data_IF_012305153257
#
_entry.id   IF_012305153257
#
_cell.length_a   1.000
_cell.length_b   1.000
_cell.length_c   1.000
_cell.angle_alpha   90.00
_cell.angle_beta   90.00
_cell.angle_gamma   90.00
#
_symmetry.space_group_name_H-M   'P 1'
#
loop_
_entity.id
_entity.type
_entity.pdbx_description
1 polymer ?
#
# COMPACT_ATOMS: atom_id res chain seq x y z
N UNK A 1 19.35 11.45 -47.57
CA UNK A 1 19.33 13.08 -47.00
C UNK A 1 18.15 13.04 -45.54
N UNK A 2 17.01 12.19 -45.70
CA UNK A 2 15.73 12.34 -44.37
C UNK A 2 16.40 11.44 -43.08
N UNK A 3 16.57 10.18 -43.35
CA UNK A 3 17.16 9.72 -41.86
C UNK A 3 18.06 10.88 -41.19
N UNK A 4 19.03 11.81 -41.30
CA UNK A 4 19.70 12.32 -40.45
C UNK A 4 18.58 13.25 -39.42
N UNK A 5 17.37 13.67 -40.26
CA UNK A 5 16.54 14.78 -39.55
C UNK A 5 15.54 13.91 -38.62
N UNK A 6 15.35 12.85 -38.82
CA UNK A 6 14.10 11.85 -37.82
C UNK A 6 15.43 11.71 -36.85
N UNK A 7 17.13 11.40 -36.24
CA UNK A 7 17.71 11.02 -35.44
C UNK A 7 17.66 12.32 -34.29
N UNK A 8 17.56 13.26 -35.06
CA UNK A 8 17.69 14.69 -33.85
C UNK A 8 16.32 14.93 -33.63
N UNK A 9 15.71 14.67 -34.31
CA UNK A 9 14.16 14.84 -33.44
C UNK A 9 13.89 13.88 -32.08
N UNK A 10 14.49 12.96 -32.63
CA UNK A 10 14.05 11.97 -31.58
C UNK A 10 14.96 12.01 -30.60
N UNK A 11 16.31 12.59 -30.62
CA UNK A 11 17.15 13.01 -29.39
C UNK A 11 16.34 13.85 -29.02
N UNK A 12 16.35 15.41 -29.34
CA UNK A 12 15.48 16.59 -28.63
C UNK A 12 13.57 15.86 -28.07
N UNK A 13 13.30 15.34 -28.49
CA UNK A 13 12.07 14.51 -27.75
C UNK A 13 12.91 13.46 -26.42
N UNK A 14 13.54 12.92 -26.12
CA UNK A 14 14.17 11.94 -25.46
C UNK A 14 14.48 12.95 -24.01
N UNK A 15 15.23 13.98 -24.72
CA UNK A 15 15.75 15.42 -23.74
C UNK A 15 14.33 16.05 -23.24
N UNK A 16 13.20 16.26 -23.47
CA UNK A 16 12.21 16.91 -22.84
C UNK A 16 11.68 15.84 -22.32
N UNK A 17 11.16 14.83 -22.72
CA UNK A 17 10.51 13.69 -21.70
C UNK A 17 11.15 13.38 -20.33
N UNK A 18 12.61 13.14 -20.35
CA UNK A 18 13.34 13.31 -19.08
C UNK A 18 13.57 14.40 -18.56
N UNK A 19 13.37 15.77 -19.11
CA UNK A 19 12.79 16.63 -17.90
C UNK A 19 11.72 16.69 -16.92
N UNK A 20 10.56 16.43 -17.62
CA UNK A 20 9.32 16.19 -17.42
C UNK A 20 9.09 15.37 -15.98
N UNK A 21 9.91 14.06 -16.29
CA UNK A 21 9.63 13.14 -15.46
C UNK A 21 11.15 13.50 -14.57
N UNK A 22 11.73 14.40 -14.54
CA UNK A 22 12.45 14.52 -13.53
C UNK A 22 11.76 15.81 -12.04
N UNK A 23 10.92 16.59 -12.80
CA UNK A 23 10.28 17.16 -12.34
C UNK A 23 9.29 17.15 -11.34
N UNK A 24 8.84 15.83 -12.25
CA UNK A 24 7.70 15.05 -11.28
C UNK A 24 7.93 13.92 -10.24
N UNK A 25 9.21 13.26 -10.57
CA UNK A 25 9.76 12.89 -9.46
C UNK A 25 10.18 13.97 -8.46
N UNK A 26 10.98 14.93 -8.31
CA UNK A 26 11.22 16.12 -7.71
C UNK A 26 10.16 16.59 -6.97
N UNK A 27 9.20 16.96 -7.58
CA UNK A 27 7.63 17.65 -6.69
C UNK A 27 6.94 16.67 -5.78
N UNK A 28 7.17 15.23 -6.40
CA UNK A 28 6.51 13.79 -5.75
C UNK A 28 7.75 13.46 -4.07
N UNK A 29 8.80 13.91 -4.18
CA UNK A 29 9.89 13.82 -3.32
C UNK A 29 9.35 15.01 -2.09
N UNK A 30 9.46 16.25 -2.65
CA UNK A 30 9.19 17.59 -2.04
C UNK A 30 7.57 17.37 -1.31
N UNK A 31 6.75 16.83 -1.90
CA UNK A 31 5.72 16.41 -1.17
C UNK A 31 5.72 15.56 0.26
N UNK A 32 6.50 14.57 -0.49
CA UNK A 32 6.61 13.38 0.70
C UNK A 32 7.36 13.72 1.94
N UNK A 33 8.39 14.49 1.83
CA UNK A 33 8.85 15.31 2.62
C UNK A 33 8.19 16.66 3.36
N UNK A 34 7.24 17.28 2.82
CA UNK A 34 6.44 18.38 3.44
C UNK A 34 5.64 17.23 4.33
N UNK A 35 4.57 16.27 3.94
CA UNK A 35 3.97 15.30 4.43
C UNK A 35 4.44 14.50 5.81
N UNK A 36 5.80 14.52 6.28
CA UNK A 36 6.61 13.67 6.55
C UNK A 36 6.82 14.48 8.06
N UNK A 37 7.37 15.98 7.27
CA UNK A 37 7.11 17.11 8.39
C UNK A 37 6.28 17.04 9.35
N UNK A 38 5.09 17.53 8.59
CA UNK A 38 3.90 17.49 9.30
C UNK A 38 3.04 16.65 10.21
N UNK A 39 3.68 14.90 9.85
CA UNK A 39 3.46 14.11 10.45
C UNK A 39 4.21 13.73 11.80
N UNK A 40 5.93 14.21 11.77
CA UNK A 40 6.46 14.12 12.58
C UNK A 40 6.59 15.59 13.91
N UNK A 41 6.19 16.86 13.13
CA UNK A 41 6.27 17.72 13.99
C UNK A 41 5.22 17.46 15.37
N UNK A 42 3.98 16.76 15.63
CA UNK A 42 2.86 16.77 16.45
C UNK A 42 3.36 15.39 17.32
N UNK A 43 4.00 14.36 16.69
CA UNK A 43 5.22 13.49 17.55
C UNK A 43 5.42 13.67 18.69
N UNK A 44 7.03 14.57 17.62
CA UNK A 44 7.91 15.12 18.60
C UNK A 44 7.56 16.01 19.70
N UNK A 45 6.28 16.94 19.41
CA UNK A 45 5.55 18.04 20.65
C UNK A 45 4.87 16.87 21.43
N UNK A 46 4.30 16.01 21.55
CA UNK A 46 3.53 15.11 22.17
C UNK A 46 4.90 14.18 22.98
N UNK A 47 5.87 13.88 22.28
CA UNK A 47 7.02 13.31 23.53
C UNK A 47 7.75 14.22 23.84
N UNK A 48 7.91 15.27 24.14
CA UNK A 48 8.26 16.55 24.58
C UNK A 48 7.49 16.71 25.96
N UNK A 49 5.95 16.48 25.70
CA UNK A 49 5.14 17.06 26.74
C UNK A 49 4.55 15.84 27.54
N UNK A 50 4.83 14.76 27.58
CA UNK A 50 4.89 13.72 28.16
C UNK A 50 6.32 13.32 28.77
N UNK A 51 7.45 13.74 28.23
CA UNK A 51 8.48 13.91 29.00
C UNK A 51 8.18 15.07 30.35
N UNK A 52 8.08 15.78 30.28
CA UNK A 52 7.69 16.62 30.86
C UNK A 52 6.87 16.89 32.04
N UNK A 53 5.93 16.08 31.66
CA UNK A 53 5.10 15.68 32.21
C UNK A 53 4.44 14.34 33.65
N UNK A 54 5.59 13.59 33.12
CA UNK A 54 5.91 12.00 33.91
C UNK A 54 5.61 12.70 35.17
N UNK A 55 6.46 13.43 35.56
CA UNK A 55 6.65 13.43 37.76
C UNK A 55 5.10 14.00 38.35
N UNK A 56 4.26 14.18 37.13
CA UNK A 56 2.88 14.89 37.93
C UNK A 56 1.84 13.98 38.22
N UNK A 57 1.45 14.17 39.53
CA UNK A 57 0.30 12.38 40.01
C UNK A 57 -0.54 12.77 38.91
N UNK A 58 -0.64 11.93 37.54
CA UNK A 58 -1.73 12.14 36.23
C UNK A 58 -3.05 11.20 36.86
N UNK A 59 -3.95 12.40 36.19
CA UNK A 59 -5.19 12.16 36.53
C UNK A 59 -5.31 11.23 35.86
N UNK A 60 -6.90 10.26 35.75
CA UNK A 60 -6.98 9.02 34.46
C UNK A 60 -7.52 9.88 33.25
N UNK A 61 -8.16 10.55 33.68
CA UNK A 61 -7.88 11.84 32.43
C UNK A 61 -7.01 12.18 31.55
N UNK A 62 -6.33 12.55 31.90
CA UNK A 62 -4.93 13.24 31.02
C UNK A 62 -3.98 11.84 30.17
N UNK A 63 -4.55 10.69 30.81
CA UNK A 63 -3.82 9.19 30.50
C UNK A 63 -4.50 9.13 29.58
N UNK A 64 -5.64 9.41 28.99
CA UNK A 64 -6.85 9.03 28.03
C UNK A 64 -6.61 9.96 26.71
N UNK A 65 -6.22 11.21 27.32
CA UNK A 65 -6.25 11.91 25.96
C UNK A 65 -4.77 12.05 25.47
N UNK A 66 -4.01 11.27 26.68
CA UNK A 66 -2.33 10.93 25.51
C UNK A 66 -2.49 9.52 24.68
N UNK A 67 -3.05 8.55 25.19
CA UNK A 67 -3.79 7.82 24.06
C UNK A 67 -4.71 7.77 22.72
N UNK A 68 -5.52 8.60 23.19
CA UNK A 68 -6.35 9.14 21.78
C UNK A 68 -5.45 10.05 20.94
N UNK A 69 -4.35 11.53 21.09
CA UNK A 69 -3.20 11.36 20.63
C UNK A 69 -2.30 10.57 19.95
N UNK A 70 -1.82 9.34 20.48
CA UNK A 70 -1.12 8.38 19.91
C UNK A 70 -1.62 7.60 18.95
N UNK A 71 -3.20 7.15 19.16
CA UNK A 71 -3.92 6.90 17.79
C UNK A 71 -3.81 7.64 17.01
N UNK A 72 -4.39 8.95 16.99
CA UNK A 72 -4.30 9.75 15.86
C UNK A 72 -3.07 9.81 15.04
N UNK A 73 -1.80 9.67 15.73
CA UNK A 73 -0.64 10.22 14.76
C UNK A 73 -0.57 8.15 14.21
N UNK A 74 -0.45 7.36 15.04
CA UNK A 74 -0.11 6.41 14.33
C UNK A 74 -1.41 5.99 13.46
N UNK A 75 -2.38 6.09 13.52
CA UNK A 75 -3.57 6.21 12.33
C UNK A 75 -2.73 7.33 10.77
N UNK A 76 -2.60 8.44 11.13
CA UNK A 76 -2.07 9.34 10.14
C UNK A 76 -0.39 8.79 9.55
N UNK A 77 0.50 8.53 10.49
CA UNK A 77 1.51 7.30 9.95
C UNK A 77 0.71 6.57 8.94
N UNK A 78 0.41 5.48 9.36
CA UNK A 78 -0.25 4.84 8.53
C UNK A 78 -1.25 5.28 7.40
N UNK A 79 -1.42 6.05 7.32
CA UNK A 79 -2.42 6.99 5.95
C UNK A 79 -0.90 7.45 5.48
N UNK A 80 -0.04 7.76 5.60
CA UNK A 80 1.17 8.30 4.88
C UNK A 80 1.85 7.61 4.24
N UNK A 81 1.86 6.54 5.03
CA UNK A 81 2.50 4.88 4.11
C UNK A 81 1.83 4.40 3.15
N UNK A 82 0.72 4.53 3.40
CA UNK A 82 -0.47 4.27 2.21
C UNK A 82 -0.26 5.08 1.52
N UNK A 83 -0.75 6.29 1.59
CA UNK A 83 -1.00 7.51 0.96
C UNK A 83 0.10 7.58 -0.23
N UNK A 84 1.36 7.50 -0.05
CA UNK A 84 2.36 7.69 -0.85
C UNK A 84 2.74 6.38 -1.39
N UNK A 85 1.96 5.23 -1.76
CA UNK A 85 1.84 4.31 -1.95
C UNK A 85 0.31 4.40 -3.65
N UNK A 86 -0.29 5.08 -3.09
CA UNK A 86 -1.03 5.47 -4.03
C UNK A 86 -1.00 6.58 -5.02
N UNK A 87 0.00 8.42 -4.67
CA UNK A 87 0.59 8.52 -4.77
C UNK A 87 1.74 8.11 -5.85
N UNK A 88 2.67 7.55 -5.81
CA UNK A 88 3.37 6.50 -6.73
C UNK A 88 2.35 5.76 -7.51
N UNK A 89 1.20 5.39 -7.36
CA UNK A 89 0.68 4.98 -8.74
C UNK A 89 -0.47 5.36 -9.58
N UNK A 90 -0.66 6.62 -8.88
CA UNK A 90 -1.45 7.03 -9.74
C UNK A 90 -0.88 8.92 -10.37
N UNK A 91 0.44 9.04 -10.44
CA UNK A 91 1.12 10.38 -10.80
C UNK A 91 2.22 9.67 -11.65
N UNK A 92 2.60 8.56 -12.07
CA UNK A 92 3.48 8.43 -12.79
C UNK A 92 2.64 6.58 -13.89
N UNK A 93 2.05 7.39 -14.83
CA UNK A 93 1.50 6.90 -16.40
C UNK A 93 2.67 5.73 -16.85
N UNK A 94 3.38 6.11 -16.56
CA UNK A 94 4.52 4.86 -17.00
C UNK A 94 4.75 3.55 -16.28
N UNK A 95 4.79 4.11 -14.60
CA UNK A 95 4.67 2.90 -13.51
C UNK A 95 3.45 2.32 -13.55
N UNK A 96 1.71 2.76 -13.50
CA UNK A 96 0.93 1.93 -14.31
C UNK A 96 1.00 1.12 -15.46
N UNK A 97 1.62 1.53 -16.56
CA UNK A 97 2.00 0.88 -17.60
C UNK A 97 2.48 -0.81 -17.50
N UNK A 98 3.78 -0.01 -16.56
CA UNK A 98 4.61 -1.26 -16.26
C UNK A 98 3.98 -2.25 -15.14
N UNK A 99 3.65 -1.60 -13.93
CA UNK A 99 2.61 -2.30 -13.12
C UNK A 99 1.29 -3.37 -14.09
N UNK A 100 0.74 -2.45 -14.31
CA UNK A 100 -0.26 -3.46 -15.68
C UNK A 100 0.51 -4.56 -16.43
N UNK A 101 1.17 -4.64 -17.14
CA UNK A 101 2.27 -5.53 -17.39
C UNK A 101 2.96 -6.31 -16.91
N UNK A 102 3.74 -5.89 -15.59
CA UNK A 102 3.85 -7.30 -14.32
C UNK A 102 2.62 -7.81 -13.98
N UNK A 103 1.67 -7.40 -13.76
CA UNK A 103 0.42 -7.92 -13.27
C UNK A 103 -0.52 -8.69 -14.18
N UNK A 104 -0.52 -7.93 -15.38
CA UNK A 104 -1.12 -9.22 -16.69
C UNK A 104 0.22 -10.34 -16.63
N UNK A 105 0.64 -9.84 -16.60
CA UNK A 105 1.97 -11.73 -16.77
C UNK A 105 1.67 -12.26 -15.87
N UNK A 106 1.90 -12.18 -14.68
CA UNK A 106 1.80 -12.65 -13.19
C UNK A 106 0.47 -13.61 -13.55
N UNK A 107 -0.94 -12.65 -13.39
CA UNK A 107 -2.73 -13.02 -13.45
C UNK A 107 -2.68 -13.90 -15.06
N UNK A 108 -1.44 -13.91 -15.82
CA UNK A 108 -1.58 -14.59 -16.98
C UNK A 108 -1.34 -15.34 -16.65
N UNK A 109 0.07 -16.31 -16.00
CA UNK A 109 0.58 -17.37 -15.84
C UNK A 109 -0.33 -18.06 -15.02
N UNK A 110 -0.86 -17.31 -13.55
CA UNK A 110 -1.59 -17.93 -12.56
C UNK A 110 -3.28 -18.82 -13.26
N UNK A 111 -3.93 -17.90 -14.61
CA UNK A 111 -4.40 -18.70 -15.05
C UNK A 111 -4.52 -19.66 -16.08
N UNK A 112 -2.99 -19.86 -16.50
CA UNK A 112 -2.49 -20.69 -17.24
C UNK A 112 -2.50 -22.00 -16.57
N UNK A 113 -2.01 -22.03 -15.43
CA UNK A 113 -1.96 -23.38 -14.50
C UNK A 113 -3.24 -23.56 -13.66
N UNK A 114 -4.35 -22.85 -14.28
CA UNK A 114 -5.91 -23.26 -13.62
C UNK A 114 -5.67 -24.58 -14.31
N UNK A 115 -5.96 -25.66 -13.90
CA UNK A 115 -6.08 -27.09 -14.39
C UNK A 115 -7.22 -27.02 -14.98
N UNK A 116 -7.45 -27.96 -16.22
CA UNK A 116 -8.64 -28.05 -17.20
C UNK A 116 -9.28 -29.15 -16.79
N UNK A 117 -9.19 -29.69 -15.09
CA UNK A 117 -9.54 -30.95 -14.57
C UNK A 117 -11.11 -30.67 -13.99
N UNK A 118 -11.80 -29.58 -14.23
CA UNK A 118 -13.48 -29.29 -13.94
C UNK A 118 -14.42 -30.14 -14.88
N UNK A 119 -13.32 -30.63 -15.81
CA UNK A 119 -14.28 -32.00 -16.53
C UNK A 119 -14.78 -32.94 -15.86
N UNK A 120 -14.29 -33.80 -15.04
CA UNK A 120 -14.52 -34.84 -14.11
C UNK A 120 -15.54 -34.44 -12.85
N UNK A 121 -16.69 -34.40 -12.79
CA UNK A 121 -17.91 -34.86 -12.19
C UNK A 121 -17.75 -35.69 -11.79
N UNK A 122 -17.06 -36.00 -10.17
CA UNK A 122 -17.49 -37.30 -9.52
C UNK A 122 -18.83 -38.32 -9.99
N UNK A 123 -19.31 -38.95 -10.34
CA UNK A 123 -20.09 -40.10 -10.17
C UNK A 123 -20.60 -39.85 -9.29
N UNK A 124 -22.04 -39.52 -9.26
CA UNK A 124 -23.26 -39.58 -7.84
C UNK A 124 -23.25 -40.85 -6.95
N UNK A 125 -22.74 -42.15 -7.46
CA UNK A 125 -22.89 -43.15 -6.44
C UNK A 125 -22.11 -43.41 -5.45
N UNK A 126 -21.67 -42.55 -5.15
CA UNK A 126 -20.50 -42.82 -3.19
C UNK A 126 -21.50 -42.05 -2.21
N UNK A 127 -22.57 -42.04 -2.31
CA UNK A 127 -23.42 -41.80 -0.43
C UNK A 127 -22.42 -42.41 0.27
N UNK A 128 -21.45 -41.79 1.11
CA UNK A 128 -20.80 -42.28 2.35
C UNK A 128 -21.84 -41.72 3.21
N UNK A 129 -22.36 -43.34 4.22
CA UNK A 129 -23.15 -42.64 5.39
C UNK A 129 -22.99 -41.79 6.56
N UNK A 130 -23.83 -41.12 6.81
CA UNK A 130 -24.01 -40.16 7.79
C UNK A 130 -23.08 -41.04 9.04
N UNK A 131 -21.78 -40.18 9.60
CA UNK A 131 -21.44 -41.04 10.39
C UNK A 131 -22.28 -39.93 11.56
N UNK A 132 -22.87 -40.66 12.37
CA UNK A 132 -23.68 -39.88 13.55
C UNK A 132 -22.64 -39.43 14.60
N UNK A 133 -22.66 -37.76 14.49
CA UNK A 133 -21.73 -37.06 15.37
C UNK A 133 -23.02 -37.47 17.20
N UNK A 134 -22.30 -38.12 17.63
CA UNK A 134 -22.43 -38.06 19.15
C UNK A 134 -22.42 -36.81 20.10
N UNK A 135 -23.64 -36.24 20.16
CA UNK A 135 -23.23 -34.39 21.01
C UNK A 135 -22.99 -35.28 22.04
N UNK A 136 -21.73 -35.09 23.24
CA UNK A 136 -21.39 -35.27 24.51
C UNK A 136 -20.51 -33.75 24.77
N UNK A 137 -21.55 -32.94 24.82
CA UNK A 137 -20.99 -31.89 25.60
C UNK A 137 -21.75 -32.41 26.64
N UNK A 138 -21.24 -32.71 28.29
CA UNK A 138 -21.72 -32.43 29.11
C UNK A 138 -20.31 -32.19 30.29
N UNK A 139 -20.25 -31.39 30.84
CA UNK A 139 -19.56 -31.28 32.10
C UNK A 139 -17.96 -30.89 32.49
N UNK A 140 -17.89 -29.43 32.34
CA UNK A 140 -16.56 -29.13 33.44
C UNK A 140 -16.71 -27.53 33.21
#
# INVERSE_FOLDING_TARGET
>A
MAFRNVRRIRRQQMSNTRRLLDQQLTAMILARVILFVLCLLPYIAQCFYTMNTQNRNNQTLQIAIELLITAINMSISYLNVSGTFYVYLISSARFRRQTKSVLMKKCWRYLREIPKNCHRLPNNNQVAPIANIDVNYLDC
#
